data_IF_075598956916
#
_entry.id   IF_075598956916
#
_cell.length_a   1.000
_cell.length_b   1.000
_cell.length_c   1.000
_cell.angle_alpha   90.00
_cell.angle_beta   90.00
_cell.angle_gamma   90.00
#
_symmetry.space_group_name_H-M   'P 1'
#
loop_
_entity.id
_entity.type
_entity.pdbx_description
1 polymer ?
#
# COMPACT_ATOMS: atom_id res chain seq x y z
N UNK A 1 -31.09 2.23 16.07
CA UNK A 1 -30.79 2.51 14.56
C UNK A 1 -30.38 3.91 14.43
N UNK A 2 -28.88 4.46 14.13
CA UNK A 2 -28.51 5.74 14.06
C UNK A 2 -29.06 6.46 12.90
N UNK A 3 -29.67 7.43 12.44
CA UNK A 3 -29.96 8.30 11.49
C UNK A 3 -29.10 8.14 10.57
N UNK A 4 -29.53 7.93 8.96
CA UNK A 4 -28.16 8.03 8.13
C UNK A 4 -28.62 9.66 7.82
N UNK A 5 -27.02 9.69 8.09
CA UNK A 5 -26.56 11.37 7.93
C UNK A 5 -26.79 12.08 6.63
N UNK A 6 -26.90 13.24 6.13
CA UNK A 6 -26.93 13.89 5.01
C UNK A 6 -25.73 13.02 4.03
N UNK A 7 -24.76 13.08 4.52
CA UNK A 7 -23.76 12.68 3.44
C UNK A 7 -23.72 11.46 2.76
N UNK A 8 -24.15 10.43 4.14
CA UNK A 8 -24.48 8.84 3.56
C UNK A 8 -25.67 8.85 2.66
N UNK A 9 -26.43 9.53 2.77
CA UNK A 9 -27.84 10.35 1.82
C UNK A 9 -27.27 10.84 0.57
N UNK A 10 -26.34 11.73 0.30
CA UNK A 10 -26.03 11.83 -0.82
C UNK A 10 -24.98 10.93 -1.50
N UNK A 11 -24.29 10.32 -1.05
CA UNK A 11 -23.59 9.05 -1.53
C UNK A 11 -24.21 7.92 -2.01
N UNK A 12 -25.39 7.59 -1.21
CA UNK A 12 -26.64 6.65 -1.42
C UNK A 12 -27.51 6.71 -3.14
N UNK A 13 -27.40 8.50 -2.98
CA UNK A 13 -28.11 8.96 -4.16
C UNK A 13 -26.97 8.74 -5.49
N UNK A 14 -25.91 9.07 -5.42
CA UNK A 14 -24.28 9.26 -6.25
C UNK A 14 -24.17 7.46 -7.07
N UNK A 15 -24.77 6.65 -5.65
CA UNK A 15 -24.36 5.10 -6.31
C UNK A 15 -25.48 4.55 -6.41
N UNK A 16 -26.98 5.15 -6.49
CA UNK A 16 -28.27 4.59 -6.91
C UNK A 16 -28.24 4.47 -8.71
N UNK A 17 -27.55 4.69 -9.38
CA UNK A 17 -27.57 4.60 -10.75
C UNK A 17 -26.38 3.77 -11.20
N UNK A 18 -25.52 3.39 -10.38
CA UNK A 18 -24.25 2.29 -10.54
C UNK A 18 -24.74 0.91 -10.00
N UNK A 19 -24.77 0.15 -11.23
CA UNK A 19 -25.12 -1.48 -10.92
C UNK A 19 -23.60 -2.27 -10.19
N UNK A 20 -23.60 -2.80 -9.42
CA UNK A 20 -22.59 -3.94 -8.53
C UNK A 20 -23.11 -4.91 -9.17
N UNK A 21 -21.79 -6.00 -9.33
CA UNK A 21 -20.29 -5.87 -9.46
C UNK A 21 -20.08 -4.75 -10.28
N UNK A 22 -18.98 -4.30 -10.88
CA UNK A 22 -18.88 -3.38 -12.09
C UNK A 22 -16.80 -3.73 -11.72
N UNK A 23 -16.57 -3.22 -13.15
CA UNK A 23 -15.12 -3.41 -13.84
C UNK A 23 -14.36 -2.45 -12.68
N UNK A 24 -13.16 -3.03 -12.75
CA UNK A 24 -12.37 -1.85 -12.42
C UNK A 24 -11.77 -0.31 -12.58
N UNK A 25 -11.23 -0.41 -14.21
CA UNK A 25 -11.93 1.09 -14.73
C UNK A 25 -12.94 1.71 -14.38
N UNK A 26 -14.18 0.80 -14.51
CA UNK A 26 -15.90 1.99 -14.33
C UNK A 26 -15.74 2.43 -12.80
N UNK A 27 -15.42 1.40 -11.78
CA UNK A 27 -15.66 1.68 -10.98
C UNK A 27 -14.56 3.19 -10.20
N UNK A 28 -12.62 2.77 -10.92
CA UNK A 28 -12.21 3.99 -10.99
C UNK A 28 -12.60 5.20 -10.91
N UNK A 29 -13.44 5.26 -12.14
CA UNK A 29 -13.72 6.80 -12.85
C UNK A 29 -15.19 7.34 -12.05
N UNK A 30 -15.88 6.33 -11.51
CA UNK A 30 -17.42 6.61 -10.53
C UNK A 30 -16.61 6.96 -9.46
N UNK A 31 -15.61 6.51 -8.67
CA UNK A 31 -14.93 7.13 -7.20
C UNK A 31 -14.86 8.42 -7.50
N UNK A 32 -13.57 8.65 -8.61
CA UNK A 32 -13.12 10.07 -8.80
C UNK A 32 -14.71 10.68 -9.22
N UNK A 33 -15.50 10.84 -10.06
CA UNK A 33 -16.49 11.52 -9.73
C UNK A 33 -17.08 11.97 -8.34
N UNK A 34 -17.47 11.00 -7.42
CA UNK A 34 -17.92 10.72 -6.42
C UNK A 34 -16.99 11.47 -5.60
N UNK A 35 -15.64 11.60 -5.40
CA UNK A 35 -14.45 12.06 -4.77
C UNK A 35 -14.65 13.94 -5.10
N UNK A 36 -15.17 14.19 -6.21
CA UNK A 36 -15.23 15.65 -6.47
C UNK A 36 -16.27 16.49 -6.08
N UNK A 37 -17.47 15.73 -5.28
CA UNK A 37 -18.36 16.40 -4.93
C UNK A 37 -19.30 15.75 -3.46
N UNK A 38 -17.75 15.18 -3.09
CA UNK A 38 -17.89 14.98 -0.93
C UNK A 38 -16.62 15.36 -0.81
N UNK A 39 -15.67 15.52 -1.21
CA UNK A 39 -14.13 15.77 -0.26
C UNK A 39 -14.27 17.56 -0.89
N UNK A 40 -13.33 18.08 -0.30
CA UNK A 40 -12.74 19.11 -1.07
C UNK A 40 -10.84 19.08 -1.40
N UNK A 41 -10.28 17.95 -0.58
CA UNK A 41 -9.32 18.19 -0.93
C UNK A 41 -9.12 16.65 -1.34
N UNK A 42 -7.81 16.43 -1.75
CA UNK A 42 -6.91 15.43 -2.79
C UNK A 42 -7.18 13.92 -2.08
N UNK A 43 -8.07 13.22 -1.76
CA UNK A 43 -8.74 11.80 -1.69
C UNK A 43 -7.39 11.02 -2.39
N UNK A 44 -7.18 10.29 -0.92
CA UNK A 44 -6.43 9.09 -1.24
C UNK A 44 -7.88 7.10 -1.93
N UNK A 45 -7.06 7.23 -3.33
CA UNK A 45 -8.51 5.81 -3.68
C UNK A 45 -7.36 4.38 -2.99
N UNK A 46 -8.10 3.87 -2.52
CA UNK A 46 -7.75 2.68 -1.88
C UNK A 46 -8.80 0.86 -2.37
N UNK A 47 -7.41 0.29 -2.17
CA UNK A 47 -8.22 -1.16 -3.18
C UNK A 47 -8.40 -2.08 -1.55
N UNK A 48 -9.28 -2.92 -1.27
CA UNK A 48 -9.43 -3.62 -0.42
C UNK A 48 -9.93 -4.68 -1.29
N UNK A 49 -8.98 -6.01 -0.59
CA UNK A 49 -9.22 -7.25 -0.72
C UNK A 49 -9.41 -8.39 0.14
N UNK A 50 -10.63 -8.94 0.46
CA UNK A 50 -10.98 -10.13 1.07
C UNK A 50 -10.49 -11.39 0.40
N UNK A 51 -9.07 -12.03 1.34
CA UNK A 51 -8.33 -12.78 0.80
C UNK A 51 -8.99 -14.37 1.29
N UNK A 52 -8.48 -15.25 0.78
CA UNK A 52 -9.63 -17.02 1.41
C UNK A 52 -8.37 -17.57 2.06
N UNK A 53 -7.31 -17.02 2.64
CA UNK A 53 -6.71 -17.41 3.70
C UNK A 53 -7.05 -17.32 5.14
N UNK A 54 -5.72 -18.41 6.15
CA UNK A 54 -5.91 -18.94 7.34
C UNK A 54 -4.59 -17.74 8.22
N UNK A 55 -5.21 -16.53 8.22
CA UNK A 55 -3.89 -16.01 9.26
C UNK A 55 -3.31 -16.43 10.14
N UNK A 56 -4.08 -17.49 11.06
CA UNK A 56 -3.05 -18.15 12.18
C UNK A 56 -2.41 -18.75 11.46
N UNK A 57 -2.43 -19.63 10.43
CA UNK A 57 -0.97 -20.13 10.00
C UNK A 57 -0.09 -19.37 9.24
N UNK A 58 1.32 -19.61 9.64
CA UNK A 58 2.32 -18.90 9.45
C UNK A 58 2.73 -18.92 7.99
N UNK A 59 2.67 -20.04 7.17
CA UNK A 59 1.96 -20.73 6.10
C UNK A 59 1.79 -19.55 5.18
N UNK A 60 0.46 -19.29 5.72
CA UNK A 60 -0.40 -18.63 5.15
C UNK A 60 -0.44 -17.31 5.24
N UNK A 61 0.12 -16.60 5.63
CA UNK A 61 0.88 -15.06 6.00
C UNK A 61 1.06 -14.71 4.60
N UNK A 62 0.53 -13.65 4.30
CA UNK A 62 1.35 -13.11 3.42
C UNK A 62 1.76 -11.79 3.00
N UNK A 63 2.92 -11.38 3.24
CA UNK A 63 3.67 -10.13 3.33
C UNK A 63 3.97 -9.90 2.13
N UNK A 64 4.02 -8.60 1.37
CA UNK A 64 4.99 -8.77 -0.24
C UNK A 64 4.84 -7.05 -0.17
N UNK A 65 5.43 -6.63 -1.01
CA UNK A 65 6.22 -5.32 -1.81
C UNK A 65 5.50 -5.20 -3.32
N UNK A 66 5.07 -4.08 -3.46
CA UNK A 66 4.96 -3.41 -5.63
C UNK A 66 5.33 -2.50 -5.69
N UNK A 67 5.75 -2.35 -6.89
CA UNK A 67 6.35 -0.84 -7.42
C UNK A 67 5.13 -0.38 -7.80
N UNK A 68 4.44 0.71 -7.67
CA UNK A 68 3.52 0.72 -8.34
C UNK A 68 4.09 1.78 -9.85
N UNK A 69 3.46 1.55 -11.00
CA UNK A 69 4.20 2.30 -11.97
C UNK A 69 4.26 3.91 -12.45
N UNK A 70 2.44 3.78 -11.69
CA UNK A 70 2.68 5.98 -11.81
C UNK A 70 2.48 6.44 -10.42
N UNK A 71 3.43 5.52 -8.99
CA UNK A 71 3.95 5.78 -7.85
C UNK A 71 2.46 6.27 -7.03
N UNK A 72 2.56 7.17 -5.64
CA UNK A 72 1.40 7.10 -4.71
C UNK A 72 0.86 8.49 -4.81
N UNK A 73 1.63 9.24 -5.55
CA UNK A 73 1.00 11.11 -5.65
C UNK A 73 1.59 11.19 -4.24
N UNK A 74 2.39 11.14 -3.42
CA UNK A 74 2.78 12.19 -2.30
C UNK A 74 4.62 11.86 -2.50
N UNK A 75 4.91 12.97 -2.26
CA UNK A 75 6.61 12.54 -1.57
C UNK A 75 6.73 11.64 -0.37
N UNK A 76 7.02 10.55 -0.63
CA UNK A 76 7.42 9.62 0.09
C UNK A 76 9.11 9.59 0.72
N UNK A 77 8.95 10.58 2.36
CA UNK A 77 10.31 10.68 2.80
C UNK A 77 10.93 9.06 3.53
N UNK A 78 12.22 8.88 2.79
CA UNK A 78 12.96 7.90 3.40
C UNK A 78 14.28 8.48 3.88
N UNK A 79 13.98 7.93 5.24
CA UNK A 79 15.38 7.60 5.97
C UNK A 79 16.18 6.13 5.91
N UNK A 80 17.53 6.23 5.91
CA UNK A 80 18.18 5.07 5.80
C UNK A 80 18.62 5.16 6.92
N UNK A 81 19.53 3.78 7.72
CA UNK A 81 20.10 3.48 8.57
C UNK A 81 20.85 2.29 7.96
N UNK A 82 22.52 3.02 7.65
CA UNK A 82 23.25 1.96 7.51
C UNK A 82 24.81 2.92 8.11
N UNK A 83 25.71 1.44 8.22
CA UNK A 83 27.14 2.00 8.41
C UNK A 83 28.14 1.91 7.35
N UNK A 84 29.38 3.13 7.58
CA UNK A 84 30.36 3.20 6.89
C UNK A 84 30.26 3.67 5.43
N UNK A 85 31.04 2.78 4.55
CA UNK A 85 30.33 3.50 2.98
C UNK A 85 29.16 3.70 2.72
N UNK A 86 28.43 2.79 3.21
CA UNK A 86 26.67 2.88 2.62
C UNK A 86 25.45 3.96 2.86
N UNK A 87 26.53 5.13 4.23
CA UNK A 87 25.52 6.07 4.44
C UNK A 87 26.13 7.07 3.11
N UNK A 88 26.77 6.97 2.46
CA UNK A 88 27.37 7.77 1.50
C UNK A 88 26.22 7.54 0.57
N UNK A 89 26.32 6.29 -0.34
CA UNK A 89 25.34 5.81 -1.04
C UNK A 89 23.90 6.14 -0.78
N UNK A 90 23.55 5.96 0.66
CA UNK A 90 22.18 6.51 0.65
C UNK A 90 22.15 8.01 -0.16
N UNK A 91 22.70 8.79 0.67
CA UNK A 91 22.96 10.01 0.41
C UNK A 91 22.70 10.41 -1.26
N UNK A 92 23.37 9.54 -1.46
CA UNK A 92 24.27 9.92 -2.94
C UNK A 92 22.44 9.02 -4.30
N UNK A 93 21.87 8.38 -3.38
CA UNK A 93 20.73 7.76 -3.98
C UNK A 93 19.50 8.60 -3.84
N UNK A 94 19.93 10.20 -3.03
CA UNK A 94 18.51 10.63 -2.93
C UNK A 94 17.69 10.11 -1.22
N UNK A 95 18.16 9.48 -0.34
CA UNK A 95 17.97 9.45 1.03
C UNK A 95 17.48 11.00 1.50
N UNK A 96 16.75 11.14 2.35
CA UNK A 96 16.00 12.35 3.10
C UNK A 96 16.76 12.53 4.27
N UNK A 97 17.06 11.31 4.91
CA UNK A 97 17.94 11.25 5.93
C UNK A 97 18.77 9.74 6.21
N UNK A 98 19.81 10.64 6.55
CA UNK A 98 20.58 8.97 6.03
C UNK A 98 21.53 8.73 7.93
N UNK A 99 21.82 7.91 8.26
CA UNK A 99 22.95 7.92 9.70
C UNK A 99 23.10 6.69 10.02
N UNK A 100 23.57 6.59 11.40
CA UNK A 100 23.66 5.14 12.32
C UNK A 100 22.80 5.68 13.53
N UNK A 101 23.48 6.04 14.63
CA UNK A 101 23.14 5.46 15.75
C UNK A 101 22.64 6.90 16.01
N UNK A 102 22.83 8.41 15.78
CA UNK A 102 22.67 9.81 15.46
C UNK A 102 21.04 9.89 15.09
N UNK A 103 20.60 9.21 13.96
CA UNK A 103 19.40 8.97 13.53
C UNK A 103 18.58 8.09 14.66
N UNK A 104 19.29 6.76 15.31
CA UNK A 104 18.50 5.69 16.39
C UNK A 104 18.39 7.02 17.52
N UNK A 105 18.82 7.38 17.91
CA UNK A 105 19.02 8.45 19.17
C UNK A 105 17.74 9.14 19.21
N UNK A 106 17.45 9.35 18.10
CA UNK A 106 16.50 10.59 17.64
C UNK A 106 15.06 10.14 17.81
N UNK A 107 14.99 9.00 16.77
CA UNK A 107 13.96 8.01 17.01
C UNK A 107 13.43 7.72 18.09
N UNK A 108 14.28 7.46 18.80
CA UNK A 108 13.99 7.09 20.15
C UNK A 108 13.57 7.96 21.28
N UNK A 109 14.09 9.69 20.81
CA UNK A 109 13.70 10.80 20.87
C UNK A 109 12.18 10.90 20.84
N UNK A 110 11.35 10.06 20.18
CA UNK A 110 10.27 10.60 19.15
C UNK A 110 10.40 11.70 18.12
N UNK A 111 11.30 11.17 17.16
CA UNK A 111 11.53 12.08 16.02
C UNK A 111 10.91 11.08 15.18
N UNK A 112 9.83 11.21 14.16
CA UNK A 112 8.85 10.25 13.27
C UNK A 112 8.82 11.05 11.37
N UNK A 113 9.47 12.09 11.20
CA UNK A 113 9.50 12.48 10.31
C UNK A 113 9.81 12.04 8.90
N UNK A 114 9.94 10.85 8.47
CA UNK A 114 9.69 9.79 7.45
C UNK A 114 8.82 9.08 7.14
N UNK A 115 8.39 8.67 6.41
CA UNK A 115 7.20 7.49 5.92
C UNK A 115 7.87 5.82 5.49
N UNK A 116 9.18 5.56 5.12
CA UNK A 116 9.70 4.24 4.88
C UNK A 116 11.43 4.50 5.48
N UNK A 117 11.55 3.41 6.60
CA UNK A 117 12.63 3.59 7.05
C UNK A 117 13.24 2.13 6.66
N UNK A 118 14.61 1.86 5.82
CA UNK A 118 15.47 1.71 4.77
C UNK A 118 16.80 1.18 6.25
N UNK A 119 17.19 -0.21 5.80
CA UNK A 119 18.49 -0.47 7.04
C UNK A 119 19.06 -2.05 6.31
N UNK A 120 20.39 -1.62 6.51
CA UNK A 120 21.46 -2.08 5.85
C UNK A 120 21.62 -3.92 7.81
N UNK A 121 21.67 -5.58 6.91
CA UNK A 121 21.16 -5.99 7.95
C UNK A 121 22.39 -5.87 9.42
N UNK A 122 23.26 -5.48 9.15
CA UNK A 122 24.55 -4.76 10.17
C UNK A 122 23.98 -4.09 11.49
N UNK A 123 22.61 -3.20 11.24
CA UNK A 123 22.12 -2.67 12.11
C UNK A 123 21.37 -2.46 12.26
N UNK A 124 20.75 -4.11 12.24
CA UNK A 124 19.53 -4.57 12.47
C UNK A 124 19.48 -4.90 14.12
N UNK A 125 20.74 -5.25 14.76
CA UNK A 125 20.84 -5.16 16.22
C UNK A 125 20.51 -4.16 16.78
N UNK A 126 20.79 -3.26 16.63
CA UNK A 126 20.30 -1.44 17.18
C UNK A 126 19.23 -1.28 16.68
N UNK A 127 18.63 -1.30 15.60
CA UNK A 127 17.25 -1.04 15.80
C UNK A 127 15.96 -1.79 16.62
N UNK A 128 16.80 -3.27 17.05
CA UNK A 128 15.82 -3.81 18.09
C UNK A 128 15.42 -3.66 19.23
N UNK A 129 16.18 -1.99 19.76
CA UNK A 129 16.02 -1.35 20.89
C UNK A 129 14.62 -0.42 20.14
N UNK A 130 14.02 -0.14 19.18
CA UNK A 130 13.45 0.92 18.36
C UNK A 130 12.23 -0.23 18.57
N UNK A 131 11.90 -1.24 18.49
CA UNK A 131 11.30 -2.07 17.98
C UNK A 131 9.66 -1.60 18.83
N UNK A 132 10.12 -1.68 20.12
CA UNK A 132 8.40 -1.13 20.89
C UNK A 132 7.95 0.27 20.39
N UNK A 133 8.66 0.89 19.75
CA UNK A 133 8.23 2.64 18.79
C UNK A 133 7.94 2.11 17.23
N UNK A 134 8.77 1.57 17.40
CA UNK A 134 8.68 1.64 15.63
C UNK A 134 7.27 0.41 15.38
N UNK A 135 7.57 -0.74 15.58
CA UNK A 135 6.77 -1.54 15.56
C UNK A 135 5.67 -1.53 15.78
N UNK A 136 4.52 -0.65 16.55
CA UNK A 136 2.95 -0.30 16.38
C UNK A 136 2.72 0.63 14.87
N UNK A 137 4.04 1.27 14.68
CA UNK A 137 3.60 2.34 13.60
C UNK A 137 3.68 1.94 12.39
N UNK A 138 4.29 0.62 12.39
CA UNK A 138 4.54 -0.53 10.99
C UNK A 138 6.04 -0.22 10.26
N UNK A 139 6.93 1.18 11.07
CA UNK A 139 7.91 1.42 10.10
C UNK A 139 8.79 0.64 10.47
N UNK A 140 8.95 -0.31 10.92
CA UNK A 140 9.92 -1.29 11.73
C UNK A 140 10.47 -2.25 9.86
N UNK A 141 11.99 -2.12 9.65
CA UNK A 141 12.38 -2.72 8.69
C UNK A 141 12.42 -4.59 8.40
N UNK A 142 12.13 -4.69 7.62
CA UNK A 142 11.55 -6.21 7.18
C UNK A 142 12.08 -6.79 5.82
N UNK A 143 13.36 -7.98 6.43
CA UNK A 143 14.09 -8.33 4.99
C UNK A 143 12.85 -9.27 4.06
N UNK A 144 11.70 -9.67 4.79
CA UNK A 144 10.57 -10.13 3.32
C UNK A 144 10.01 -8.80 2.57
N UNK A 145 10.07 -7.49 2.96
CA UNK A 145 9.48 -6.29 2.14
C UNK A 145 10.85 -5.65 1.66
N UNK A 146 12.22 -6.35 1.80
CA UNK A 146 12.85 -5.76 0.94
C UNK A 146 13.21 -4.39 1.42
N UNK A 147 12.89 -4.08 2.76
CA UNK A 147 13.66 -2.71 3.25
C UNK A 147 14.69 -3.03 4.29
N UNK A 148 15.33 -4.80 4.48
CA UNK A 148 16.72 -4.60 4.64
C UNK A 148 17.44 -5.34 3.50
N UNK A 149 18.38 -4.15 3.04
CA UNK A 149 19.10 -4.88 1.88
C UNK A 149 20.20 -3.97 2.06
N UNK A 150 21.46 -4.93 1.70
CA UNK A 150 23.14 -4.69 1.02
C UNK A 150 22.60 -3.07 -0.35
N UNK A 151 21.84 -3.40 -1.04
CA UNK A 151 21.12 -2.36 -2.05
C UNK A 151 20.49 -1.51 -1.64
N UNK A 152 21.13 -0.28 -1.38
CA UNK A 152 20.51 0.75 -0.70
C UNK A 152 20.11 2.13 -1.83
N UNK A 153 20.69 1.92 -2.69
CA UNK A 153 20.61 3.02 -3.41
C UNK A 153 18.80 2.40 -4.84
N UNK A 154 18.92 1.01 -4.82
CA UNK A 154 17.69 0.57 -5.53
C UNK A 154 17.09 0.71 -4.24
N UNK A 155 16.72 0.49 -3.19
CA UNK A 155 15.96 0.36 -2.10
C UNK A 155 15.09 1.70 -1.90
N UNK A 156 15.78 2.84 -1.92
CA UNK A 156 16.37 4.20 -2.00
C UNK A 156 14.87 4.82 -3.16
N UNK A 157 15.45 4.40 -4.29
CA UNK A 157 14.96 4.86 -5.63
C UNK A 157 13.17 3.97 -5.52
N UNK A 158 13.29 2.63 -5.38
CA UNK A 158 12.45 1.94 -5.35
C UNK A 158 11.32 2.33 -4.06
N UNK A 159 11.78 2.95 -2.79
CA UNK A 159 10.93 3.55 -1.98
C UNK A 159 10.21 5.18 -2.44
N UNK A 160 11.05 5.99 -3.01
CA UNK A 160 10.65 7.01 -3.94
C UNK A 160 9.52 6.94 -5.03
N UNK A 161 10.10 5.51 -5.52
CA UNK A 161 8.86 5.52 -6.93
C UNK A 161 7.59 5.04 -6.27
N UNK A 162 7.39 5.26 -5.23
CA UNK A 162 6.33 4.56 -4.46
C UNK A 162 5.99 3.05 -4.18
N UNK A 163 6.89 2.69 -3.37
CA UNK A 163 6.80 1.40 -3.30
C UNK A 163 5.63 0.98 -2.01
N UNK A 164 4.74 -0.04 -2.47
CA UNK A 164 4.18 -0.43 -1.12
C UNK A 164 3.93 -1.46 -0.90
N UNK A 165 3.86 -1.85 0.80
CA UNK A 165 4.00 -2.94 1.15
C UNK A 165 2.31 -2.93 1.48
N UNK A 166 2.08 -4.66 1.43
CA UNK A 166 0.58 -4.65 1.28
C UNK A 166 0.69 -6.15 2.54
N UNK A 167 0.32 -5.92 3.54
CA UNK A 167 0.29 -6.78 4.18
C UNK A 167 -1.43 -7.47 4.71
N UNK A 168 -1.44 -9.04 5.09
CA UNK A 168 -2.55 -9.06 5.13
C UNK A 168 -3.20 -9.74 6.73
N UNK A 169 -4.35 -8.95 7.43
CA UNK A 169 -4.76 -7.90 8.40
C UNK A 169 -5.32 -9.59 9.27
N UNK A 170 -5.70 -9.43 10.02
CA UNK A 170 -5.82 -10.63 11.25
C UNK A 170 -7.10 -11.48 10.45
N UNK A 171 -8.18 -10.65 9.76
CA UNK A 171 -8.97 -10.91 9.29
C UNK A 171 -9.03 -11.63 7.84
N UNK A 172 -7.70 -11.17 6.95
CA UNK A 172 -7.48 -11.75 5.88
C UNK A 172 -7.79 -11.06 5.02
N UNK A 173 -7.67 -9.19 4.85
CA UNK A 173 -8.15 -8.72 4.58
C UNK A 173 -7.08 -7.62 3.71
N UNK A 174 -6.19 -7.40 3.01
CA UNK A 174 -5.28 -6.37 2.46
C UNK A 174 -5.70 -5.26 2.15
N UNK A 175 -5.57 -4.21 2.66
CA UNK A 175 -5.59 -2.49 2.44
C UNK A 175 -4.20 -2.01 1.85
N UNK A 176 -4.92 -1.83 0.79
CA UNK A 176 -3.51 -0.48 0.04
C UNK A 176 -4.06 0.67 -0.73
N UNK A 177 -3.44 1.55 -0.71
CA UNK A 177 -3.23 2.44 -1.43
C UNK A 177 -3.42 2.59 -3.05
N UNK A 178 -3.54 3.24 -3.92
CA UNK A 178 -3.47 2.86 -4.92
C UNK A 178 -2.75 4.08 -6.06
N UNK A 179 -3.08 4.73 -5.47
CA UNK A 179 -2.75 6.56 -5.97
C UNK A 179 -4.08 7.67 -5.34
N UNK A 180 -3.80 8.21 -5.72
CA UNK A 180 -4.34 9.89 -5.42
C UNK A 180 -5.62 10.28 -6.57
N UNK A 181 -7.06 10.31 -5.90
CA UNK A 181 -7.67 10.77 -7.26
C UNK A 181 -7.35 11.76 -8.29
N UNK A 182 -6.53 12.80 -8.26
CA UNK A 182 -6.25 13.35 -9.52
C UNK A 182 -5.52 12.84 -10.48
N UNK A 183 -5.22 11.50 -10.15
CA UNK A 183 -4.60 10.62 -11.18
C UNK A 183 -5.34 10.76 -12.47
N UNK A 184 -4.50 10.75 -13.62
CA UNK A 184 -4.98 9.80 -14.82
C UNK A 184 -6.18 8.75 -14.65
N UNK A 185 -7.26 8.39 -15.15
CA UNK A 185 -7.82 7.20 -15.15
C UNK A 185 -6.98 5.79 -15.52
N UNK A 186 -6.05 6.14 -16.41
CA UNK A 186 -5.21 4.90 -16.83
C UNK A 186 -4.41 4.90 -16.22
N UNK A 187 -3.46 5.46 -15.44
CA UNK A 187 -2.93 5.65 -14.58
C UNK A 187 -3.33 4.97 -13.18
N UNK A 188 -4.43 5.41 -12.54
CA UNK A 188 -5.25 4.31 -11.64
C UNK A 188 -5.24 2.91 -11.90
N UNK A 189 -5.49 2.90 -13.33
CA UNK A 189 -6.37 1.29 -13.84
C UNK A 189 -4.89 0.57 -13.59
N UNK A 190 -3.18 1.24 -14.47
CA UNK A 190 -2.59 0.34 -14.26
C UNK A 190 -1.85 0.13 -12.77
N UNK A 191 -2.01 1.05 -11.86
CA UNK A 191 -1.57 0.90 -10.73
C UNK A 191 -2.42 0.03 -10.02
N UNK A 192 -3.65 -0.44 -10.06
CA UNK A 192 -4.44 -1.17 -9.67
C UNK A 192 -4.30 -2.74 -10.55
N UNK A 193 -3.92 -2.64 -11.59
CA UNK A 193 -4.15 -4.42 -12.11
C UNK A 193 -2.16 -4.22 -11.74
N UNK A 194 -1.73 -3.59 -11.56
CA UNK A 194 -0.24 -4.24 -10.69
C UNK A 194 -0.13 -4.25 -9.59
N UNK A 195 -1.10 -3.96 -8.52
CA UNK A 195 -1.52 -4.44 -7.27
C UNK A 195 -2.26 -5.98 -7.29
N UNK A 196 -3.23 -6.04 -8.13
CA UNK A 196 -4.08 -7.14 -8.51
C UNK A 196 -3.22 -8.07 -8.74
N UNK A 197 -2.44 -8.26 -9.46
CA UNK A 197 -1.29 -9.20 -10.47
C UNK A 197 -0.55 -9.73 -9.30
N UNK A 198 -0.13 -8.38 -8.79
CA UNK A 198 1.13 -9.14 -7.05
C UNK A 198 0.71 -9.72 -6.38
N UNK A 199 -0.79 -9.60 -5.84
CA UNK A 199 -1.61 -10.09 -4.67
C UNK A 199 -1.63 -11.68 -5.23
N UNK A 200 -2.40 -11.56 -6.73
CA UNK A 200 -2.32 -13.22 -7.40
C UNK A 200 -1.09 -13.77 -7.17
N UNK A 201 0.30 -13.53 -7.48
CA UNK A 201 1.09 -13.83 -7.62
C UNK A 201 1.99 -14.35 -5.90
N UNK A 202 1.41 -13.86 -5.44
CA UNK A 202 1.56 -13.85 -3.53
C UNK A 202 1.08 -14.91 -3.13
N UNK A 203 0.15 -15.71 -3.99
CA UNK A 203 -0.78 -16.21 -3.41
C UNK A 203 -0.05 -17.58 -2.82
N UNK A 204 -0.04 -18.31 -1.49
CA UNK A 204 0.32 -18.87 -0.41
C UNK A 204 0.00 -20.44 -1.53
N UNK A 205 0.90 -21.58 -1.55
CA UNK A 205 0.81 -22.60 -1.75
C UNK A 205 -0.23 -23.76 -0.99
N UNK A 206 -0.04 -23.34 -0.11
CA UNK A 206 -0.90 -24.21 1.08
C UNK A 206 -2.60 -23.53 0.96
N UNK A 207 -2.64 -22.37 0.64
CA UNK A 207 -4.30 -21.63 0.31
C UNK A 207 -4.60 -22.66 -0.20
N UNK A 208 -6.44 -22.84 0.05
CA UNK A 208 -6.98 -24.29 -0.68
C UNK A 208 -8.36 -23.44 -0.90
N UNK A 209 -9.20 -23.49 -1.95
CA UNK A 209 -9.98 -22.35 -2.46
C UNK A 209 -9.53 -21.66 -3.29
N UNK A 210 -11.23 -20.45 -3.10
CA UNK A 210 -11.11 -19.18 -3.72
C UNK A 210 -9.99 -18.30 -3.13
N UNK A 211 -8.91 -17.96 -3.61
CA UNK A 211 -7.75 -16.89 -3.20
C UNK A 211 -8.28 -15.68 -3.25
N UNK A 212 -9.59 -15.11 -4.21
CA UNK A 212 -9.47 -13.83 -3.38
C UNK A 212 -11.21 -13.92 -3.24
N UNK A 213 -11.67 -13.48 -1.99
CA UNK A 213 -13.16 -13.64 -1.94
C UNK A 213 -14.12 -12.31 -2.44
N UNK A 214 -13.63 -11.35 -2.06
CA UNK A 214 -14.22 -10.35 -2.65
C UNK A 214 -13.22 -8.94 -2.56
N UNK A 215 -13.29 -8.00 -3.97
CA UNK A 215 -12.29 -6.61 -3.93
C UNK A 215 -13.49 -5.66 -3.93
N UNK A 216 -13.17 -3.94 -3.23
CA UNK A 216 -13.32 -3.06 -3.04
C UNK A 216 -12.83 -1.96 -3.51
N UNK A 217 -13.27 -1.41 -4.29
CA UNK A 217 -12.50 -0.11 -4.72
C UNK A 217 -13.02 1.07 -3.46
N UNK A 218 -12.18 2.43 -2.82
CA UNK A 218 -13.03 3.08 -2.39
C UNK A 218 -12.18 4.01 -1.86
N UNK A 219 -12.73 5.36 -1.82
CA UNK A 219 -11.68 6.56 -1.90
C UNK A 219 -12.07 7.10 0.15
N UNK A 220 -11.07 8.04 0.74
CA UNK A 220 -10.83 7.98 1.92
C UNK A 220 -12.24 8.60 2.59
N UNK A 221 -12.71 9.39 1.84
CA UNK A 221 -14.35 10.07 2.70
C UNK A 221 -15.81 9.56 1.21
N UNK A 222 -15.20 8.23 0.67
CA UNK A 222 -16.18 7.80 -0.53
C UNK A 222 -17.08 6.89 -0.16
N UNK A 223 -17.23 5.91 -1.03
CA UNK A 223 -18.19 4.92 -0.69
C UNK A 223 -17.37 4.11 -1.16
N UNK A 224 -17.88 2.45 -0.76
CA UNK A 224 -16.99 1.31 -1.60
C UNK A 224 -17.65 1.14 -3.16
N UNK A 225 -17.25 0.75 -4.03
CA UNK A 225 -17.64 -0.01 -5.08
C UNK A 225 -17.07 -1.47 -5.62
N UNK A 226 -18.05 -2.47 -5.47
CA UNK A 226 -17.68 -4.13 -5.29
C UNK A 226 -17.00 -3.97 -6.61
N UNK A 227 -15.83 -4.96 -6.60
CA UNK A 227 -15.66 -5.23 -8.21
C UNK A 227 -15.99 -6.81 -8.23
N UNK A 228 -16.24 -7.12 -9.83
CA UNK A 228 -16.31 -8.69 -10.27
C UNK A 228 -15.09 -9.39 -10.29
N UNK A 229 -14.78 -10.27 -8.80
CA UNK A 229 -14.16 -10.90 -8.35
C UNK A 229 -13.82 -12.24 -9.88
N UNK A 230 -14.56 -12.35 -10.49
CA UNK A 230 -14.64 -13.73 -11.65
C UNK A 230 -13.79 -12.79 -12.78
N UNK A 231 -14.06 -12.38 -13.16
CA UNK A 231 -13.25 -11.47 -14.38
C UNK A 231 -12.18 -11.44 -14.15
N UNK A 232 -11.80 -10.49 -12.40
CA UNK A 232 -10.03 -9.97 -12.47
C UNK A 232 -8.98 -10.30 -13.19
N UNK A 233 -8.80 -11.76 -13.31
CA UNK A 233 -7.73 -12.26 -13.87
C UNK A 233 -7.96 -12.32 -15.41
N UNK A 234 -8.64 -12.00 -16.20
CA UNK A 234 -8.73 -11.36 -17.55
C UNK A 234 -8.52 -10.50 -17.54
N UNK A 235 -9.08 -9.33 -16.69
CA UNK A 235 -9.25 -7.72 -16.73
C UNK A 235 -7.68 -7.14 -16.55
N UNK A 236 -7.10 -8.10 -15.21
CA UNK A 236 -5.45 -7.96 -14.89
C UNK A 236 -4.74 -8.16 -15.79
N UNK A 237 -4.46 -9.26 -16.99
CA UNK A 237 -3.99 -9.68 -17.80
C UNK A 237 -4.15 -8.61 -19.34
N UNK A 238 -5.48 -8.04 -19.62
CA UNK A 238 -5.62 -6.99 -20.17
C UNK A 238 -4.72 -5.28 -20.28
N UNK A 239 -4.70 -5.46 -18.90
CA UNK A 239 -4.26 -3.69 -18.18
C UNK A 239 -2.53 -4.07 -18.07
N UNK A 240 -2.11 -5.24 -17.63
CA UNK A 240 -0.31 -5.73 -17.18
C UNK A 240 -0.17 -6.22 -18.69
N UNK A 241 -0.90 -6.67 -19.40
CA UNK A 241 -0.57 -7.78 -20.65
C UNK A 241 0.02 -6.71 -21.81
#
# INVERSE_FOLDING_TARGET
MSKITKKQKKLQELLADFEQPASGRDALIKLQEVSKEVAKFNETVECHMRLGIEVKHAEQQIRSTVVLPAGLGKEVRVCVIAKGPKVNEAKDAGADFYGTEDIIDKIAGGWFEFDTLIATPDCMGMLGKLGRVLGPKGLMPNPKTGTVTLDIAKAVKDAKAGKVEFRADKQGMIHCPIGKVQFANEDLVKNYGTLVDAVLRAKPSAAKGTYVKSIYLTTTMGPSIKIDAKNLQAEVKEIVG
#
